data_IF_321698490625
#
_entry.id   IF_321698490625
#
_cell.length_a   1.000
_cell.length_b   1.000
_cell.length_c   1.000
_cell.angle_alpha   90.00
_cell.angle_beta   90.00
_cell.angle_gamma   90.00
#
_symmetry.space_group_name_H-M   'P 1'
#
loop_
_entity.id
_entity.type
_entity.pdbx_description
1 polymer ?
2 branched ?
3 branched ?
4 non-polymer ?
5 water ?
#
# COMPACT_ATOMS: atom_id res chain seq x y z
N UNK A 19 20.79 2.06 15.40
CA UNK A 19 19.41 2.42 15.84
C UNK A 19 19.08 1.72 17.17
N UNK A 20 18.61 2.48 18.15
CA UNK A 20 18.19 1.98 19.48
C UNK A 20 16.66 1.94 19.58
N UNK A 21 15.94 2.47 18.58
CA UNK A 21 14.47 2.32 18.48
C UNK A 21 14.05 2.50 17.01
N UNK A 22 13.41 1.47 16.44
CA UNK A 22 13.04 1.39 15.01
C UNK A 22 12.14 2.56 14.63
N UNK A 23 12.29 3.08 13.41
CA UNK A 23 11.37 4.07 12.79
C UNK A 23 9.96 3.49 12.74
N UNK A 24 9.84 2.20 12.36
CA UNK A 24 8.59 1.43 12.45
C UNK A 24 7.55 1.85 11.43
N UNK A 25 7.95 2.02 10.17
CA UNK A 25 7.08 2.51 9.07
C UNK A 25 6.85 1.43 8.00
N UNK A 26 7.58 0.30 8.03
CA UNK A 26 7.64 -0.63 6.88
C UNK A 26 6.47 -1.62 6.95
N UNK A 27 5.95 -1.98 5.77
CA UNK A 27 4.85 -2.94 5.65
C UNK A 27 5.01 -3.90 4.48
N UNK A 28 4.34 -5.04 4.57
CA UNK A 28 4.31 -6.06 3.49
C UNK A 28 3.07 -5.87 2.61
N UNK A 29 3.26 -5.60 1.33
CA UNK A 29 2.24 -5.67 0.28
C UNK A 29 2.16 -7.12 -0.18
N UNK A 30 1.16 -7.84 0.34
CA UNK A 30 1.12 -9.31 0.44
C UNK A 30 0.05 -9.87 -0.50
N UNK A 31 0.40 -10.41 -1.68
CA UNK A 31 -0.61 -10.87 -2.63
C UNK A 31 -1.42 -12.10 -2.18
N UNK A 32 -2.61 -12.22 -2.80
CA UNK A 32 -3.57 -13.33 -2.58
C UNK A 32 -2.91 -14.70 -2.79
N UNK A 33 -1.90 -14.77 -3.67
CA UNK A 33 -1.28 -16.05 -4.12
C UNK A 33 -0.12 -16.46 -3.20
N UNK A 34 0.04 -15.85 -2.02
CA UNK A 34 1.22 -16.07 -1.16
C UNK A 34 1.03 -17.21 -0.14
N UNK A 35 0.09 -18.13 -0.34
CA UNK A 35 -0.12 -19.29 0.57
C UNK A 35 1.17 -20.03 0.89
N UNK A 36 2.17 -20.17 -0.03
CA UNK A 36 3.42 -20.86 0.31
C UNK A 36 4.40 -20.04 1.18
N UNK A 37 4.16 -18.76 1.36
CA UNK A 37 5.19 -17.84 1.95
C UNK A 37 4.82 -17.45 3.38
N UNK A 38 5.85 -17.12 4.17
CA UNK A 38 5.74 -16.82 5.62
C UNK A 38 6.10 -15.35 5.84
N UNK A 39 5.14 -14.49 6.24
CA UNK A 39 5.45 -13.07 6.50
C UNK A 39 6.47 -12.88 7.63
N UNK A 40 6.51 -13.82 8.59
CA UNK A 40 7.47 -13.84 9.70
C UNK A 40 8.92 -13.85 9.22
N UNK A 41 9.19 -14.31 8.01
CA UNK A 41 10.57 -14.31 7.43
C UNK A 41 11.08 -12.85 7.34
N UNK A 42 10.20 -11.88 7.09
CA UNK A 42 10.60 -10.46 6.88
C UNK A 42 10.33 -9.62 8.14
N UNK A 43 9.92 -10.25 9.24
CA UNK A 43 9.75 -9.58 10.56
C UNK A 43 10.72 -10.20 11.57
N UNK A 44 11.90 -9.59 11.76
CA UNK A 44 12.92 -10.07 12.72
C UNK A 44 12.60 -9.56 14.13
N UNK A 45 11.51 -8.80 14.30
CA UNK A 45 11.04 -8.32 15.60
C UNK A 45 11.77 -7.06 16.08
N UNK A 46 12.68 -6.50 15.28
CA UNK A 46 13.40 -5.24 15.65
C UNK A 46 12.37 -4.11 15.71
N UNK A 47 11.33 -4.19 14.88
CA UNK A 47 10.19 -3.25 14.90
C UNK A 47 10.17 -2.32 13.70
N UNK A 48 11.01 -2.54 12.68
CA UNK A 48 10.97 -1.72 11.44
C UNK A 48 9.76 -2.14 10.60
N UNK A 49 9.41 -3.44 10.61
CA UNK A 49 8.26 -3.98 9.82
C UNK A 49 7.07 -4.21 10.78
N UNK A 50 5.96 -3.50 10.55
CA UNK A 50 4.85 -3.39 11.54
C UNK A 50 3.51 -3.79 10.92
N UNK A 51 3.35 -3.72 9.59
CA UNK A 51 2.02 -3.81 8.94
C UNK A 51 2.04 -4.78 7.77
N UNK A 52 0.85 -5.26 7.41
CA UNK A 52 0.63 -6.13 6.22
C UNK A 52 -0.74 -5.79 5.65
N UNK A 53 -0.86 -5.71 4.33
CA UNK A 53 -2.17 -5.64 3.64
C UNK A 53 -2.10 -6.54 2.42
N UNK A 54 -3.25 -6.96 1.90
CA UNK A 54 -3.32 -7.98 0.82
C UNK A 54 -4.30 -7.55 -0.28
N UNK A 55 -4.64 -6.26 -0.35
CA UNK A 55 -5.55 -5.66 -1.36
C UNK A 55 -6.99 -6.18 -1.19
N UNK A 56 -7.26 -6.91 -0.11
CA UNK A 56 -8.58 -7.57 0.13
C UNK A 56 -9.01 -7.40 1.59
N UNK A 57 -10.22 -7.84 1.91
CA UNK A 57 -10.81 -7.75 3.28
C UNK A 57 -10.74 -9.11 3.97
N UNK A 58 -10.23 -10.15 3.31
CA UNK A 58 -9.93 -11.47 3.94
C UNK A 58 -8.46 -11.48 4.38
N UNK A 59 -8.15 -12.31 5.37
CA UNK A 59 -6.82 -12.35 6.04
C UNK A 59 -5.76 -12.77 5.02
N UNK A 60 -4.49 -12.30 5.17
CA UNK A 60 -3.41 -12.72 4.28
C UNK A 60 -3.32 -14.24 4.15
N UNK A 61 -3.35 -14.81 2.92
CA UNK A 61 -3.06 -16.22 2.72
C UNK A 61 -1.55 -16.47 2.94
N UNK A 62 -1.20 -17.28 3.93
CA UNK A 62 0.22 -17.52 4.33
C UNK A 62 0.44 -19.01 4.60
N UNK A 63 1.70 -19.42 4.73
CA UNK A 63 2.08 -20.83 5.02
C UNK A 63 1.72 -21.21 6.45
N UNK A 64 1.46 -20.23 7.33
CA UNK A 64 1.29 -20.42 8.80
C UNK A 64 -0.18 -20.28 9.21
N UNK A 65 -1.00 -19.59 8.41
CA UNK A 65 -2.34 -19.12 8.80
C UNK A 65 -2.30 -17.87 9.66
N UNK A 66 -1.09 -17.36 9.95
CA UNK A 66 -0.89 -16.12 10.71
C UNK A 66 -0.20 -15.05 9.88
N UNK A 67 0.16 -13.92 10.50
CA UNK A 67 0.74 -12.75 9.79
C UNK A 67 2.13 -12.43 10.34
N UNK A 68 2.76 -13.37 11.04
CA UNK A 68 4.16 -13.22 11.51
C UNK A 68 4.32 -12.04 12.43
N UNK A 69 3.30 -11.77 13.25
CA UNK A 69 3.29 -10.70 14.27
C UNK A 69 2.92 -9.34 13.70
N UNK A 70 2.59 -9.25 12.41
CA UNK A 70 2.29 -7.96 11.74
C UNK A 70 0.80 -7.62 11.85
N UNK A 71 0.48 -6.34 12.02
CA UNK A 71 -0.91 -5.84 12.08
C UNK A 71 -1.53 -5.80 10.70
N UNK A 72 -2.62 -6.53 10.49
CA UNK A 72 -3.29 -6.60 9.17
C UNK A 72 -4.19 -5.38 8.99
N UNK A 73 -4.06 -4.74 7.84
CA UNK A 73 -4.92 -3.62 7.38
C UNK A 73 -5.85 -4.18 6.31
N UNK A 74 -7.15 -4.24 6.59
CA UNK A 74 -8.16 -4.63 5.59
C UNK A 74 -8.18 -3.63 4.45
N UNK A 75 -8.57 -4.05 3.26
CA UNK A 75 -8.63 -3.13 2.10
C UNK A 75 -9.83 -3.48 1.21
N UNK A 76 -10.73 -2.51 1.06
CA UNK A 76 -11.82 -2.57 0.05
C UNK A 76 -11.29 -1.88 -1.21
N UNK A 77 -10.58 -2.64 -2.05
CA UNK A 77 -9.79 -2.10 -3.17
C UNK A 77 -10.63 -1.93 -4.43
N UNK A 78 -11.78 -2.59 -4.48
CA UNK A 78 -12.81 -2.46 -5.54
C UNK A 78 -14.10 -1.98 -4.87
N UNK A 79 -15.06 -1.46 -5.65
CA UNK A 79 -16.35 -1.00 -5.08
C UNK A 79 -17.16 -2.22 -4.59
N UNK A 80 -16.88 -3.38 -5.15
CA UNK A 80 -17.53 -4.67 -4.79
C UNK A 80 -16.86 -5.77 -5.60
N UNK A 81 -16.60 -6.92 -4.99
CA UNK A 81 -16.05 -8.10 -5.70
C UNK A 81 -16.49 -9.37 -4.99
N UNK A 82 -16.33 -10.51 -5.65
CA UNK A 82 -16.66 -11.84 -5.08
C UNK A 82 -15.72 -12.10 -3.88
N UNK A 83 -14.47 -11.66 -3.99
CA UNK A 83 -13.40 -11.92 -2.97
C UNK A 83 -13.51 -10.92 -1.81
N UNK A 84 -13.87 -9.67 -2.09
CA UNK A 84 -14.12 -8.60 -1.09
C UNK A 84 -15.52 -8.01 -1.30
N UNK A 85 -16.59 -8.75 -0.93
CA UNK A 85 -17.95 -8.24 -1.09
C UNK A 85 -18.12 -7.03 -0.15
N UNK A 86 -18.50 -5.88 -0.68
CA UNK A 86 -18.55 -4.62 0.11
C UNK A 86 -19.63 -4.77 1.20
N UNK A 87 -20.66 -5.59 0.97
CA UNK A 87 -21.70 -5.88 2.00
C UNK A 87 -21.08 -6.52 3.24
N UNK A 88 -19.90 -7.15 3.11
CA UNK A 88 -19.21 -7.86 4.23
C UNK A 88 -18.05 -7.02 4.78
N UNK A 89 -17.83 -5.80 4.30
CA UNK A 89 -16.69 -4.95 4.74
C UNK A 89 -16.78 -4.72 6.26
N UNK A 90 -17.92 -4.22 6.76
CA UNK A 90 -18.10 -3.93 8.21
C UNK A 90 -17.96 -5.23 9.01
N UNK A 91 -18.54 -6.32 8.52
CA UNK A 91 -18.47 -7.66 9.17
C UNK A 91 -17.01 -8.08 9.33
N UNK A 92 -16.22 -7.99 8.26
CA UNK A 92 -14.83 -8.50 8.27
C UNK A 92 -13.97 -7.64 9.18
N UNK A 93 -14.21 -6.33 9.23
CA UNK A 93 -13.47 -5.46 10.19
C UNK A 93 -13.75 -5.94 11.62
N UNK A 94 -15.02 -6.21 11.96
CA UNK A 94 -15.41 -6.60 13.34
C UNK A 94 -14.86 -7.99 13.66
N UNK A 95 -14.96 -8.92 12.72
CA UNK A 95 -14.44 -10.31 12.91
C UNK A 95 -12.92 -10.27 13.16
N UNK A 96 -12.19 -9.42 12.44
CA UNK A 96 -10.70 -9.48 12.39
C UNK A 96 -10.06 -8.42 13.29
N UNK A 97 -10.79 -7.35 13.63
CA UNK A 97 -10.33 -6.30 14.55
C UNK A 97 -9.23 -5.43 13.94
N UNK A 98 -9.31 -5.11 12.65
CA UNK A 98 -8.35 -4.15 12.03
C UNK A 98 -8.35 -2.86 12.84
N UNK A 99 -7.18 -2.23 13.00
CA UNK A 99 -7.06 -0.86 13.53
C UNK A 99 -7.14 0.16 12.39
N UNK A 100 -6.86 -0.27 11.16
CA UNK A 100 -6.83 0.61 9.96
C UNK A 100 -7.51 -0.11 8.79
N UNK A 101 -8.13 0.65 7.89
CA UNK A 101 -8.69 0.12 6.62
C UNK A 101 -8.26 1.03 5.46
N UNK A 102 -7.89 0.41 4.34
CA UNK A 102 -7.62 1.08 3.05
C UNK A 102 -8.85 0.94 2.15
N UNK A 103 -9.02 1.89 1.22
CA UNK A 103 -10.17 1.93 0.30
C UNK A 103 -9.68 1.68 -1.13
N UNK A 104 -10.30 2.31 -2.13
CA UNK A 104 -10.21 1.90 -3.56
C UNK A 104 -8.76 1.97 -4.06
N UNK A 105 -8.38 1.00 -4.90
CA UNK A 105 -7.03 0.91 -5.50
C UNK A 105 -7.04 1.66 -6.84
N UNK A 106 -6.38 2.81 -6.90
CA UNK A 106 -6.14 3.56 -8.16
C UNK A 106 -7.46 3.85 -8.89
N UNK A 107 -8.50 4.42 -8.22
CA UNK A 107 -9.72 4.80 -8.93
C UNK A 107 -9.45 5.86 -10.00
N UNK A 108 -8.37 6.64 -9.84
CA UNK A 108 -8.01 7.76 -10.74
C UNK A 108 -7.70 7.27 -12.15
N UNK A 109 -7.40 5.98 -12.35
CA UNK A 109 -7.15 5.40 -13.71
C UNK A 109 -8.13 4.24 -13.98
N UNK A 110 -9.20 4.12 -13.21
CA UNK A 110 -10.18 3.00 -13.36
C UNK A 110 -11.58 3.55 -13.60
N UNK A 111 -11.68 4.73 -14.22
CA UNK A 111 -12.96 5.29 -14.71
C UNK A 111 -13.99 5.41 -13.60
N UNK A 112 -13.54 5.82 -12.42
CA UNK A 112 -14.38 6.16 -11.24
C UNK A 112 -14.22 7.66 -11.01
N UNK A 113 -15.28 8.45 -11.11
CA UNK A 113 -15.21 9.92 -10.92
C UNK A 113 -14.95 10.20 -9.44
N UNK A 114 -14.35 11.35 -9.11
CA UNK A 114 -14.20 11.75 -7.71
C UNK A 114 -15.54 11.75 -6.96
N UNK A 115 -16.62 12.19 -7.60
CA UNK A 115 -17.99 12.23 -7.01
C UNK A 115 -18.45 10.80 -6.71
N UNK A 116 -18.26 9.87 -7.65
CA UNK A 116 -18.64 8.45 -7.47
C UNK A 116 -17.87 7.86 -6.28
N UNK A 117 -16.58 8.15 -6.19
CA UNK A 117 -15.70 7.61 -5.12
C UNK A 117 -16.14 8.19 -3.78
N UNK A 118 -16.41 9.50 -3.70
CA UNK A 118 -16.86 10.17 -2.46
C UNK A 118 -18.17 9.54 -1.97
N UNK A 119 -19.15 9.37 -2.86
CA UNK A 119 -20.48 8.81 -2.49
C UNK A 119 -20.29 7.39 -1.95
N UNK A 120 -19.50 6.59 -2.66
CA UNK A 120 -19.22 5.18 -2.29
C UNK A 120 -18.49 5.13 -0.95
N UNK A 121 -17.49 6.01 -0.76
CA UNK A 121 -16.67 6.05 0.47
C UNK A 121 -17.57 6.36 1.68
N UNK A 122 -18.47 7.34 1.54
CA UNK A 122 -19.38 7.78 2.63
C UNK A 122 -20.32 6.62 2.99
N UNK A 123 -20.81 5.89 1.98
CA UNK A 123 -21.76 4.77 2.22
C UNK A 123 -21.06 3.61 2.94
N UNK A 124 -19.85 3.24 2.50
CA UNK A 124 -19.26 1.91 2.83
C UNK A 124 -18.07 2.01 3.79
N UNK A 125 -17.25 3.06 3.69
CA UNK A 125 -15.97 3.13 4.46
C UNK A 125 -16.18 3.97 5.72
N UNK A 126 -16.86 5.11 5.61
CA UNK A 126 -17.20 6.01 6.75
C UNK A 126 -17.67 5.21 7.97
N UNK A 127 -18.60 4.23 7.83
CA UNK A 127 -19.14 3.54 9.00
C UNK A 127 -18.14 2.78 9.87
N UNK A 128 -16.96 2.44 9.31
CA UNK A 128 -15.92 1.71 10.06
C UNK A 128 -15.25 2.68 11.04
N UNK A 129 -15.55 2.56 12.33
CA UNK A 129 -15.09 3.49 13.39
C UNK A 129 -13.66 3.14 13.79
N UNK A 130 -12.76 3.17 12.81
CA UNK A 130 -11.31 2.92 12.97
C UNK A 130 -10.57 3.90 12.07
N UNK A 131 -9.25 3.79 11.98
CA UNK A 131 -8.44 4.68 11.11
C UNK A 131 -8.68 4.28 9.65
N UNK A 132 -8.78 5.28 8.78
CA UNK A 132 -9.21 5.09 7.38
C UNK A 132 -8.32 5.89 6.43
N UNK A 133 -7.94 5.29 5.31
CA UNK A 133 -7.20 5.96 4.23
C UNK A 133 -8.12 6.20 3.04
N UNK A 134 -8.08 7.40 2.47
CA UNK A 134 -8.72 7.68 1.16
C UNK A 134 -8.05 6.80 0.12
N UNK A 135 -8.70 6.61 -1.05
CA UNK A 135 -8.18 5.71 -2.08
C UNK A 135 -6.74 5.99 -2.48
N UNK A 136 -5.97 4.92 -2.71
CA UNK A 136 -4.60 5.01 -3.27
C UNK A 136 -4.68 5.58 -4.67
N UNK A 137 -4.01 6.69 -4.94
CA UNK A 137 -4.00 7.30 -6.31
C UNK A 137 -2.62 7.08 -6.91
N UNK A 138 -2.55 7.01 -8.24
CA UNK A 138 -1.28 6.86 -8.99
C UNK A 138 -0.50 8.18 -8.95
N UNK A 139 0.74 8.14 -9.41
CA UNK A 139 1.66 9.31 -9.48
C UNK A 139 1.44 10.09 -10.78
N UNK A 140 0.39 9.78 -11.56
CA UNK A 140 0.08 10.50 -12.82
C UNK A 140 -0.19 11.98 -12.56
N UNK A 141 0.29 12.85 -13.45
CA UNK A 141 -0.11 14.28 -13.51
C UNK A 141 -0.89 14.55 -14.81
N UNK A 142 -1.30 13.52 -15.55
CA UNK A 142 -2.17 13.67 -16.74
C UNK A 142 -3.54 14.12 -16.23
N UNK A 143 -4.31 14.83 -17.06
CA UNK A 143 -5.58 15.49 -16.68
C UNK A 143 -6.48 14.51 -15.92
N UNK A 144 -6.95 14.91 -14.74
CA UNK A 144 -8.00 14.20 -13.96
C UNK A 144 -7.48 12.95 -13.26
N UNK A 145 -6.17 12.79 -13.12
CA UNK A 145 -5.56 11.60 -12.46
C UNK A 145 -4.72 12.03 -11.25
N UNK A 146 -4.24 11.06 -10.47
CA UNK A 146 -3.27 11.29 -9.39
C UNK A 146 -3.76 12.29 -8.36
N UNK A 147 -2.90 13.20 -7.91
CA UNK A 147 -3.21 14.13 -6.80
C UNK A 147 -4.37 15.07 -7.18
N UNK A 148 -4.53 15.40 -8.46
CA UNK A 148 -5.66 16.25 -8.94
C UNK A 148 -6.98 15.49 -8.70
N UNK A 149 -7.01 14.21 -9.07
CA UNK A 149 -8.17 13.33 -8.78
C UNK A 149 -8.45 13.32 -7.27
N UNK A 150 -7.42 13.14 -6.45
CA UNK A 150 -7.57 13.07 -4.97
C UNK A 150 -8.14 14.40 -4.43
N UNK A 151 -7.58 15.54 -4.85
CA UNK A 151 -8.06 16.88 -4.43
C UNK A 151 -9.55 17.02 -4.78
N UNK A 152 -9.94 16.58 -5.97
CA UNK A 152 -11.34 16.65 -6.47
C UNK A 152 -12.24 15.72 -5.63
N UNK A 153 -11.75 14.54 -5.26
CA UNK A 153 -12.53 13.61 -4.39
C UNK A 153 -12.77 14.28 -3.03
N UNK A 154 -11.74 14.90 -2.44
CA UNK A 154 -11.88 15.54 -1.10
C UNK A 154 -12.90 16.69 -1.21
N UNK A 155 -12.92 17.44 -2.31
CA UNK A 155 -13.92 18.50 -2.55
C UNK A 155 -15.31 17.87 -2.67
N UNK A 156 -15.44 16.80 -3.46
CA UNK A 156 -16.72 16.07 -3.68
C UNK A 156 -17.23 15.53 -2.34
N UNK A 157 -16.33 15.13 -1.44
CA UNK A 157 -16.67 14.67 -0.06
C UNK A 157 -17.47 15.76 0.68
N UNK A 158 -17.21 17.04 0.40
CA UNK A 158 -18.01 18.17 0.94
C UNK A 158 -18.02 18.14 2.47
N UNK A 159 -16.88 17.76 3.09
CA UNK A 159 -16.70 17.71 4.55
C UNK A 159 -17.32 16.49 5.20
N UNK A 160 -17.93 15.58 4.41
CA UNK A 160 -18.74 14.45 4.93
C UNK A 160 -17.93 13.14 4.94
N UNK A 161 -16.74 13.10 4.37
CA UNK A 161 -15.85 11.92 4.43
C UNK A 161 -15.05 11.97 5.73
N UNK A 162 -14.97 10.84 6.44
CA UNK A 162 -14.07 10.63 7.60
C UNK A 162 -12.84 9.89 7.10
N UNK A 163 -11.66 10.50 7.24
CA UNK A 163 -10.39 9.87 6.85
C UNK A 163 -9.27 10.42 7.72
N UNK A 164 -8.23 9.60 7.91
CA UNK A 164 -7.02 9.90 8.69
C UNK A 164 -5.82 10.10 7.76
N UNK A 165 -5.78 9.39 6.62
CA UNK A 165 -4.59 9.30 5.75
C UNK A 165 -4.97 9.48 4.29
N UNK A 166 -4.06 10.06 3.53
CA UNK A 166 -4.05 9.94 2.04
C UNK A 166 -3.08 8.80 1.69
N UNK A 167 -3.29 8.22 0.51
CA UNK A 167 -2.66 6.95 0.11
C UNK A 167 -2.06 7.15 -1.28
N UNK A 168 -0.76 6.94 -1.40
CA UNK A 168 0.01 7.19 -2.65
C UNK A 168 0.57 5.88 -3.18
N UNK A 169 0.55 5.75 -4.51
CA UNK A 169 1.40 4.82 -5.29
C UNK A 169 2.46 5.63 -6.02
N UNK A 170 3.62 5.04 -6.25
CA UNK A 170 4.63 5.61 -7.17
C UNK A 170 5.39 4.51 -7.87
N UNK A 171 5.45 4.61 -9.20
CA UNK A 171 6.36 3.84 -10.06
C UNK A 171 7.00 4.81 -11.04
N UNK A 172 8.33 4.81 -11.11
CA UNK A 172 9.08 5.71 -12.00
C UNK A 172 10.49 5.22 -12.16
N UNK A 173 11.39 6.09 -12.62
CA UNK A 173 12.67 5.62 -13.20
C UNK A 173 13.87 6.06 -12.36
N UNK A 174 13.69 6.81 -11.27
CA UNK A 174 14.82 7.27 -10.43
C UNK A 174 14.39 7.55 -9.00
N UNK A 175 15.35 7.47 -8.07
CA UNK A 175 15.15 7.93 -6.68
C UNK A 175 14.82 9.42 -6.69
N UNK A 176 15.50 10.21 -7.52
CA UNK A 176 15.30 11.68 -7.61
C UNK A 176 13.83 11.96 -7.93
N UNK A 177 13.25 11.22 -8.88
CA UNK A 177 11.83 11.41 -9.25
C UNK A 177 10.93 11.07 -8.04
N UNK A 178 11.21 9.95 -7.37
CA UNK A 178 10.41 9.47 -6.20
C UNK A 178 10.50 10.51 -5.07
N UNK A 179 11.72 10.95 -4.73
CA UNK A 179 11.91 11.94 -3.65
C UNK A 179 11.09 13.21 -3.98
N UNK A 180 11.19 13.69 -5.21
CA UNK A 180 10.47 14.90 -5.66
C UNK A 180 8.96 14.67 -5.56
N UNK A 181 8.48 13.47 -5.89
CA UNK A 181 7.04 13.15 -5.88
C UNK A 181 6.51 13.21 -4.44
N UNK A 182 7.22 12.59 -3.50
CA UNK A 182 6.78 12.56 -2.07
C UNK A 182 6.86 13.98 -1.50
N UNK A 183 7.94 14.72 -1.78
CA UNK A 183 8.09 16.11 -1.26
C UNK A 183 6.96 16.98 -1.83
N UNK A 184 6.62 16.80 -3.10
CA UNK A 184 5.54 17.60 -3.76
C UNK A 184 4.18 17.22 -3.14
N UNK A 185 3.92 15.92 -2.95
CA UNK A 185 2.68 15.44 -2.31
C UNK A 185 2.52 16.12 -0.94
N UNK A 186 3.60 16.17 -0.16
CA UNK A 186 3.60 16.81 1.18
C UNK A 186 3.35 18.31 1.04
N UNK A 187 4.01 18.96 0.08
CA UNK A 187 3.89 20.43 -0.16
C UNK A 187 2.46 20.76 -0.56
N UNK A 188 1.82 19.89 -1.36
CA UNK A 188 0.47 20.15 -1.92
C UNK A 188 -0.63 19.73 -0.93
N UNK A 189 -0.35 18.79 -0.04
CA UNK A 189 -1.28 18.34 1.04
C UNK A 189 -0.55 18.41 2.38
N UNK A 190 -0.17 19.62 2.84
CA UNK A 190 0.72 19.75 4.00
C UNK A 190 0.08 19.40 5.36
N UNK A 191 -1.22 19.15 5.42
CA UNK A 191 -1.96 18.88 6.68
C UNK A 191 -2.46 17.43 6.71
N UNK A 192 -2.03 16.57 5.78
CA UNK A 192 -2.45 15.15 5.74
C UNK A 192 -1.25 14.23 5.94
N UNK A 193 -1.47 13.20 6.75
CA UNK A 193 -0.53 12.06 6.94
C UNK A 193 -0.64 11.13 5.73
N UNK A 194 0.51 10.64 5.27
CA UNK A 194 0.67 9.86 4.01
C UNK A 194 0.96 8.39 4.34
N UNK A 195 0.26 7.51 3.64
CA UNK A 195 0.63 6.07 3.49
C UNK A 195 1.09 5.88 2.04
N UNK A 196 2.22 5.20 1.85
CA UNK A 196 2.69 4.80 0.50
C UNK A 196 2.45 3.30 0.38
N UNK A 197 1.32 2.89 -0.22
CA UNK A 197 0.87 1.48 -0.19
C UNK A 197 1.55 0.65 -1.29
N UNK A 198 2.14 1.30 -2.31
CA UNK A 198 2.96 0.60 -3.34
C UNK A 198 4.01 1.56 -3.88
N UNK A 199 5.25 1.12 -3.98
CA UNK A 199 6.29 1.85 -4.74
C UNK A 199 7.42 0.92 -5.14
N UNK A 200 8.00 1.19 -6.31
CA UNK A 200 9.17 0.51 -6.90
C UNK A 200 9.58 1.28 -8.15
N UNK A 201 10.77 1.02 -8.69
CA UNK A 201 11.11 1.46 -10.07
C UNK A 201 10.25 0.67 -11.06
N UNK A 202 10.03 1.24 -12.25
CA UNK A 202 9.61 0.48 -13.44
C UNK A 202 10.80 -0.37 -13.90
N UNK A 203 10.59 -1.31 -14.83
CA UNK A 203 11.61 -2.31 -15.21
C UNK A 203 12.84 -1.62 -15.81
N UNK A 204 14.03 -2.19 -15.63
CA UNK A 204 15.25 -1.81 -16.36
C UNK A 204 16.26 -1.06 -15.51
N UNK A 205 15.98 -0.88 -14.22
CA UNK A 205 16.87 -0.16 -13.28
C UNK A 205 17.49 -1.11 -12.28
N UNK A 206 17.99 -0.56 -11.17
CA UNK A 206 18.54 -1.33 -10.03
C UNK A 206 17.62 -1.08 -8.82
N UNK A 207 16.69 -1.99 -8.57
CA UNK A 207 15.68 -1.83 -7.48
C UNK A 207 16.39 -1.78 -6.12
N UNK A 208 17.44 -2.58 -5.91
CA UNK A 208 18.17 -2.60 -4.59
C UNK A 208 18.68 -1.18 -4.30
N UNK A 209 19.38 -0.57 -5.25
CA UNK A 209 19.95 0.79 -5.09
C UNK A 209 18.81 1.79 -4.81
N UNK A 210 17.66 1.63 -5.46
CA UNK A 210 16.50 2.54 -5.27
C UNK A 210 16.02 2.45 -3.82
N UNK A 211 15.78 1.24 -3.32
CA UNK A 211 15.23 1.05 -1.95
C UNK A 211 16.29 1.42 -0.91
N UNK A 212 17.57 1.20 -1.20
CA UNK A 212 18.69 1.61 -0.30
C UNK A 212 18.65 3.14 -0.08
N UNK A 213 18.28 3.90 -1.10
CA UNK A 213 18.09 5.37 -1.03
C UNK A 213 16.75 5.71 -0.39
N UNK A 214 15.69 5.00 -0.77
CA UNK A 214 14.29 5.35 -0.40
C UNK A 214 14.07 5.14 1.10
N UNK A 215 14.55 4.04 1.69
CA UNK A 215 14.22 3.65 3.09
C UNK A 215 14.69 4.74 4.06
N UNK A 216 15.98 5.15 4.07
CA UNK A 216 16.45 6.17 5.02
C UNK A 216 15.72 7.50 4.81
N UNK A 217 15.43 7.85 3.55
CA UNK A 217 14.66 9.07 3.18
C UNK A 217 13.28 9.01 3.86
N UNK A 218 12.53 7.93 3.63
CA UNK A 218 11.14 7.79 4.15
C UNK A 218 11.15 7.66 5.67
N UNK A 219 12.12 6.94 6.23
CA UNK A 219 12.22 6.70 7.69
C UNK A 219 12.33 8.03 8.45
N UNK A 220 12.84 9.08 7.81
CA UNK A 220 13.04 10.41 8.42
C UNK A 220 11.83 11.32 8.29
N UNK A 221 10.80 10.93 7.54
CA UNK A 221 9.62 11.80 7.25
C UNK A 221 8.51 11.51 8.27
N UNK A 222 8.28 12.45 9.18
CA UNK A 222 7.25 12.33 10.25
C UNK A 222 5.85 12.23 9.64
N UNK A 223 5.65 12.80 8.46
CA UNK A 223 4.31 12.82 7.80
C UNK A 223 4.06 11.53 7.00
N UNK A 224 5.03 10.61 6.91
CA UNK A 224 4.80 9.26 6.30
C UNK A 224 4.56 8.28 7.44
N UNK A 225 3.33 7.74 7.53
CA UNK A 225 2.94 6.78 8.59
C UNK A 225 3.54 5.40 8.26
N UNK A 226 3.31 4.95 7.03
CA UNK A 226 3.69 3.58 6.57
C UNK A 226 4.16 3.65 5.13
N UNK A 227 5.10 2.79 4.76
CA UNK A 227 5.42 2.55 3.34
C UNK A 227 5.55 1.06 3.09
N UNK A 228 5.06 0.64 1.93
CA UNK A 228 4.97 -0.78 1.50
C UNK A 228 5.63 -0.90 0.14
N UNK A 229 6.89 -1.41 0.05
CA UNK A 229 7.47 -1.71 -1.24
C UNK A 229 6.55 -2.66 -2.02
N UNK A 230 6.40 -2.42 -3.32
CA UNK A 230 5.86 -3.43 -4.25
C UNK A 230 7.05 -4.32 -4.61
N UNK A 231 7.11 -5.58 -4.16
CA UNK A 231 5.99 -6.35 -3.65
C UNK A 231 6.55 -7.47 -2.75
N UNK A 232 5.83 -7.87 -1.70
CA UNK A 232 6.25 -8.92 -0.76
C UNK A 232 5.86 -10.30 -1.30
N UNK A 233 6.48 -10.71 -2.41
CA UNK A 233 6.30 -12.07 -3.00
C UNK A 233 7.61 -12.48 -3.68
N UNK A 234 7.63 -13.66 -4.31
CA UNK A 234 8.79 -14.21 -5.06
C UNK A 234 8.62 -13.89 -6.55
N UNK A 235 9.72 -13.86 -7.32
CA UNK A 235 9.63 -13.71 -8.77
C UNK A 235 8.72 -14.77 -9.43
N UNK A 236 8.83 -16.03 -9.02
CA UNK A 236 8.05 -17.15 -9.62
C UNK A 236 6.56 -16.91 -9.41
N UNK A 237 6.15 -16.45 -8.22
CA UNK A 237 4.72 -16.23 -7.91
C UNK A 237 4.22 -14.99 -8.66
N UNK A 238 5.02 -13.92 -8.73
CA UNK A 238 4.66 -12.71 -9.49
C UNK A 238 4.49 -13.05 -10.97
N UNK A 239 5.42 -13.84 -11.53
CA UNK A 239 5.38 -14.24 -12.97
C UNK A 239 4.10 -15.04 -13.23
N UNK A 240 3.77 -15.97 -12.34
CA UNK A 240 2.64 -16.91 -12.49
C UNK A 240 1.30 -16.17 -12.37
N UNK A 241 1.22 -15.13 -11.53
CA UNK A 241 -0.07 -14.57 -11.08
C UNK A 241 -0.25 -13.10 -11.44
N UNK A 242 0.79 -12.41 -11.88
CA UNK A 242 0.67 -10.97 -12.22
C UNK A 242 1.62 -10.65 -13.38
N UNK A 243 1.37 -11.20 -14.58
CA UNK A 243 2.20 -10.88 -15.74
C UNK A 243 2.22 -9.37 -16.03
N UNK A 244 1.14 -8.66 -15.71
CA UNK A 244 1.05 -7.19 -15.85
C UNK A 244 2.12 -6.49 -15.04
N UNK A 245 2.27 -6.87 -13.77
CA UNK A 245 3.33 -6.32 -12.88
C UNK A 245 4.71 -6.64 -13.47
N UNK A 246 4.90 -7.84 -14.01
CA UNK A 246 6.23 -8.28 -14.55
C UNK A 246 6.59 -7.39 -15.76
N UNK A 247 5.64 -7.05 -16.64
CA UNK A 247 5.92 -6.21 -17.83
C UNK A 247 6.22 -4.77 -17.39
N UNK A 248 5.58 -4.27 -16.34
CA UNK A 248 5.66 -2.86 -15.89
C UNK A 248 6.86 -2.66 -14.96
N UNK A 249 7.00 -3.53 -13.96
CA UNK A 249 7.97 -3.38 -12.84
C UNK A 249 9.17 -4.32 -13.04
N UNK A 250 8.94 -5.51 -13.61
CA UNK A 250 9.89 -6.63 -13.56
C UNK A 250 9.80 -7.35 -12.23
N UNK A 251 10.77 -8.20 -11.91
CA UNK A 251 10.78 -9.04 -10.67
C UNK A 251 11.86 -8.55 -9.70
N UNK A 252 12.54 -7.44 -10.00
CA UNK A 252 13.67 -6.93 -9.20
C UNK A 252 13.27 -6.42 -7.83
N UNK A 253 12.00 -6.07 -7.63
CA UNK A 253 11.51 -5.48 -6.34
C UNK A 253 10.82 -6.54 -5.47
N UNK A 254 10.86 -7.82 -5.88
CA UNK A 254 10.31 -8.94 -5.08
C UNK A 254 11.11 -9.08 -3.78
N UNK A 255 10.43 -9.10 -2.63
CA UNK A 255 11.11 -9.15 -1.31
C UNK A 255 11.56 -10.57 -0.98
N UNK A 256 11.00 -11.58 -1.66
CA UNK A 256 11.32 -13.00 -1.40
C UNK A 256 12.11 -13.59 -2.56
N UNK A 257 12.94 -14.57 -2.25
CA UNK A 257 13.55 -15.51 -3.23
C UNK A 257 12.48 -16.53 -3.61
N UNK A 258 12.73 -17.30 -4.66
CA UNK A 258 11.79 -18.35 -5.13
C UNK A 258 11.64 -19.44 -4.06
N UNK A 259 12.61 -19.59 -3.15
CA UNK A 259 12.57 -20.58 -2.04
C UNK A 259 11.76 -20.05 -0.85
N UNK A 260 11.48 -18.75 -0.80
CA UNK A 260 10.69 -18.13 0.29
C UNK A 260 11.56 -17.54 1.39
N UNK A 261 12.84 -17.29 1.10
CA UNK A 261 13.74 -16.51 1.97
C UNK A 261 13.77 -15.05 1.55
N UNK A 262 14.49 -14.18 2.29
CA UNK A 262 14.61 -12.78 1.90
C UNK A 262 15.54 -12.64 0.67
N UNK A 263 15.10 -11.87 -0.32
CA UNK A 263 15.91 -11.42 -1.48
C UNK A 263 16.86 -10.32 -0.99
N UNK A 264 17.70 -9.80 -1.87
CA UNK A 264 18.56 -8.63 -1.55
C UNK A 264 17.67 -7.45 -1.16
N UNK A 265 16.48 -7.31 -1.75
CA UNK A 265 15.53 -6.22 -1.39
C UNK A 265 14.88 -6.57 -0.05
N UNK A 266 14.44 -7.82 0.13
CA UNK A 266 13.92 -8.30 1.43
C UNK A 266 14.87 -7.98 2.57
N UNK A 267 16.18 -8.16 2.35
CA UNK A 267 17.22 -7.92 3.39
C UNK A 267 17.20 -6.46 3.86
N UNK A 268 16.75 -5.53 3.03
CA UNK A 268 16.67 -4.08 3.39
C UNK A 268 15.52 -3.85 4.39
N UNK A 269 14.56 -4.77 4.48
CA UNK A 269 13.37 -4.59 5.34
C UNK A 269 13.75 -4.69 6.82
N UNK A 270 14.80 -5.43 7.17
CA UNK A 270 15.21 -5.68 8.58
C UNK A 270 15.66 -4.36 9.20
#
# INVERSE_FOLDING_TARGET
MGSSHHHHHHSSGLVPRGSHMASGKRGLAWPWYNSPLDPGVLNNGDGEVVAIYDWETYAPPTSTGGTGGLGFIGMQGTMDSDSSPVAQLATRQAQQGWATVFSLNEPDINGITPAEAASWYIEWVNPLAIKKALPAVTSSTTSGQGLSWLSEMISACAGACYFDYINLHWYGTSFAEFQAYIEQAHNQFPSYTIVISEFALTNGGNQVAFFESAFPFLDGLSYVLLYFPFVATSPALLQANDPGAVTTVGTGSCLYTNAGGPSSVGNLMY
#
